data_IF_249514604627
#
_entry.id   IF_249514604627
#
_cell.length_a   1.000
_cell.length_b   1.000
_cell.length_c   1.000
_cell.angle_alpha   90.00
_cell.angle_beta   90.00
_cell.angle_gamma   90.00
#
_symmetry.space_group_name_H-M   'P 1'
#
loop_
_entity.id
_entity.type
_entity.pdbx_description
1 polymer ?
#
# COMPACT_ATOMS: atom_id res chain seq x y z
N UNK A 1 -1.50 3.09 3.87
CA UNK A 1 -1.38 2.11 3.51
C UNK A 1 -2.75 1.94 3.87
N UNK A 2 -3.03 1.94 5.18
CA UNK A 2 -4.55 1.89 5.77
C UNK A 2 -5.79 3.19 4.79
N UNK A 3 -5.65 4.28 4.55
CA UNK A 3 -6.37 5.54 3.52
C UNK A 3 -6.64 4.08 2.53
N UNK A 4 -5.40 3.60 1.17
CA UNK A 4 -5.65 3.04 0.30
C UNK A 4 -6.43 1.93 0.72
N UNK A 5 -6.11 1.35 1.48
CA UNK A 5 -7.30 -0.03 1.66
C UNK A 5 -8.56 0.14 1.96
N UNK A 6 -8.95 1.71 2.70
CA UNK A 6 -9.97 1.58 3.08
C UNK A 6 -10.60 2.61 1.50
N UNK A 7 -10.05 3.22 0.50
CA UNK A 7 -9.94 3.33 -0.55
C UNK A 7 -10.75 2.49 -1.97
N UNK A 8 -9.85 1.33 -1.82
CA UNK A 8 -10.23 0.37 -2.93
C UNK A 8 -11.50 -0.17 -2.33
N UNK A 9 -11.50 -0.42 -0.91
CA UNK A 9 -13.53 -0.83 -0.83
C UNK A 9 -14.07 0.16 -1.10
N UNK A 10 -14.10 0.85 -0.37
CA UNK A 10 -15.21 2.21 -1.10
C UNK A 10 -15.20 2.15 -2.09
N UNK A 11 -14.82 1.86 -3.89
CA UNK A 11 -14.22 2.27 -4.48
C UNK A 11 -15.37 1.22 -5.11
N UNK A 12 -14.69 -0.64 -4.63
CA UNK A 12 -15.83 -1.54 -5.00
C UNK A 12 -16.79 -1.28 -4.67
N UNK A 13 -17.59 -0.75 -3.92
CA UNK A 13 -19.08 -0.30 -3.81
C UNK A 13 -19.88 0.43 -3.96
N UNK A 14 -19.16 0.98 -5.34
CA UNK A 14 -19.60 2.05 -6.11
C UNK A 14 -20.78 1.32 -6.60
N UNK A 15 -22.53 2.09 -6.42
CA UNK A 15 -23.24 2.11 -7.40
C UNK A 15 -23.59 3.04 -8.18
N UNK A 16 -23.15 4.38 -7.96
CA UNK A 16 -23.42 5.65 -8.63
C UNK A 16 -22.14 6.08 -9.00
N UNK A 17 -22.25 7.26 -9.84
CA UNK A 17 -21.30 7.81 -10.23
C UNK A 17 -20.69 8.67 -9.16
N UNK A 18 -21.82 9.33 -8.28
CA UNK A 18 -22.02 10.49 -7.37
C UNK A 18 -20.81 10.08 -6.28
N UNK A 19 -21.26 8.69 -5.96
CA UNK A 19 -20.02 8.07 -4.76
C UNK A 19 -18.60 8.18 -5.76
N UNK A 20 -18.47 7.87 -6.58
CA UNK A 20 -16.98 7.74 -7.22
C UNK A 20 -16.60 9.30 -7.08
N UNK A 21 -17.01 10.60 -7.11
CA UNK A 21 -15.96 11.93 -6.83
C UNK A 21 -15.85 12.15 -5.15
N UNK A 22 -16.87 10.94 -4.27
CA UNK A 22 -16.42 11.13 -2.15
C UNK A 22 -15.35 10.08 -2.97
N UNK A 23 -15.33 8.98 -3.29
CA UNK A 23 -14.06 7.68 -3.07
C UNK A 23 -12.70 8.23 -3.96
N UNK A 24 -12.58 9.22 -5.38
CA UNK A 24 -12.02 9.09 -5.60
C UNK A 24 -10.68 10.01 -4.91
N UNK A 25 -11.19 11.17 -4.51
CA UNK A 25 -10.24 12.05 -3.77
C UNK A 25 -9.53 10.94 -1.91
N UNK A 26 -9.94 10.24 -1.30
CA UNK A 26 -9.45 9.28 -0.55
C UNK A 26 -8.46 8.75 -1.05
N UNK A 27 -8.33 8.17 -2.22
CA UNK A 27 -7.73 6.80 -2.63
C UNK A 27 -6.56 7.89 -3.34
N UNK A 28 -6.94 8.47 -3.94
CA UNK A 28 -6.16 10.38 -4.44
C UNK A 28 -4.89 10.56 -3.14
N UNK A 29 -5.70 10.53 -1.84
CA UNK A 29 -4.65 11.38 -1.13
C UNK A 29 -4.13 10.25 -0.79
N UNK A 30 -4.61 8.92 -0.26
CA UNK A 30 -3.38 7.88 0.39
C UNK A 30 -2.28 7.58 -1.03
N UNK A 31 -2.65 7.49 -1.89
CA UNK A 31 -1.65 7.08 -3.22
C UNK A 31 -0.66 8.76 -3.27
N UNK A 32 -0.73 10.07 -2.51
CA UNK A 32 -0.18 11.10 -2.69
C UNK A 32 0.59 11.04 -1.14
N UNK A 33 0.14 10.99 0.05
CA UNK A 33 0.93 10.04 1.13
C UNK A 33 2.19 9.09 1.05
N UNK A 34 1.51 8.22 0.03
CA UNK A 34 2.54 7.11 -0.52
C UNK A 34 3.44 7.47 -1.20
N UNK A 35 3.39 8.15 -2.48
CA UNK A 35 4.52 8.34 -2.60
C UNK A 35 5.74 9.58 -1.95
N UNK A 36 4.83 10.43 -1.44
CA UNK A 36 5.98 11.38 -0.65
C UNK A 36 6.49 10.68 0.14
N UNK A 37 6.16 10.15 1.07
CA UNK A 37 6.61 9.15 2.05
C UNK A 37 7.85 8.42 1.32
N UNK A 38 7.73 7.71 0.51
CA UNK A 38 8.42 6.59 -0.35
C UNK A 38 9.33 7.22 -0.79
N UNK A 39 9.20 8.31 -1.34
CA UNK A 39 10.25 9.11 -1.87
C UNK A 39 11.43 9.70 -0.43
N UNK A 40 10.79 10.28 0.04
CA UNK A 40 11.60 10.83 1.49
C UNK A 40 12.24 9.57 2.19
N UNK A 41 11.91 8.10 2.38
CA UNK A 41 12.43 7.28 2.92
C UNK A 41 13.28 6.99 1.98
N UNK A 42 13.39 6.76 0.89
CA UNK A 42 14.67 6.35 -0.51
C UNK A 42 15.98 7.28 -0.36
N UNK A 43 15.19 8.61 -0.51
CA UNK A 43 16.16 9.77 0.21
C UNK A 43 17.13 9.89 1.66
N UNK A 44 16.02 8.81 2.18
CA UNK A 44 17.19 8.82 3.79
C UNK A 44 18.33 8.02 3.62
N UNK A 45 18.04 6.92 3.25
CA UNK A 45 18.80 5.69 2.63
C UNK A 45 20.08 5.88 2.04
N UNK A 46 19.29 6.29 0.64
CA UNK A 46 20.32 6.82 -0.04
C UNK A 46 21.65 7.30 -0.18
N UNK A 47 22.88 6.87 -0.60
CA UNK A 47 24.28 7.43 0.00
C UNK A 47 23.90 8.49 -1.35
N UNK A 48 24.37 9.90 -0.52
CA UNK A 48 24.55 10.97 -1.22
C UNK A 48 24.93 11.02 -2.59
N UNK A 49 25.67 10.23 -3.30
CA UNK A 49 26.08 10.15 -4.44
C UNK A 49 25.57 9.55 -5.58
N UNK A 50 24.90 8.23 -4.63
CA UNK A 50 24.18 7.51 -5.44
C UNK A 50 22.28 8.00 -5.21
N UNK A 51 22.12 9.35 -5.11
CA UNK A 51 21.03 9.34 -4.89
C UNK A 51 19.56 9.88 -6.25
N UNK A 52 20.71 10.16 -7.46
CA UNK A 52 20.09 9.82 -8.88
C UNK A 52 19.74 8.67 -9.09
N UNK A 53 20.59 7.76 -8.99
CA UNK A 53 20.64 6.65 -9.13
C UNK A 53 19.18 5.55 -8.40
N UNK A 54 19.21 5.82 -7.43
CA UNK A 54 17.91 5.47 -6.49
C UNK A 54 16.82 5.98 -6.59
N UNK A 55 16.59 6.78 -7.12
CA UNK A 55 15.60 7.83 -7.24
C UNK A 55 14.77 7.42 -8.94
N UNK A 56 15.85 7.26 -9.81
CA UNK A 56 15.77 6.44 -11.34
C UNK A 56 14.99 4.71 -10.84
N UNK A 57 15.95 4.12 -10.34
CA UNK A 57 14.95 2.61 -9.71
C UNK A 57 13.93 2.65 -9.64
N UNK A 58 13.55 3.45 -8.46
CA UNK A 58 12.55 3.87 -7.45
C UNK A 58 10.89 3.99 -8.87
N UNK A 59 11.54 4.91 -9.74
CA UNK A 59 10.61 5.93 -10.90
C UNK A 59 10.36 4.32 -11.45
N UNK A 60 11.82 3.71 -11.83
CA UNK A 60 11.62 2.19 -12.88
C UNK A 60 10.21 1.51 -12.19
N UNK A 61 11.02 1.03 -11.02
CA UNK A 61 9.90 0.04 -10.24
C UNK A 61 8.36 0.32 -10.07
N UNK A 62 8.18 1.78 -10.33
CA UNK A 62 6.91 2.37 -10.06
C UNK A 62 5.98 1.77 -11.12
N UNK A 63 6.99 2.71 -12.90
CA UNK A 63 6.00 2.38 -13.75
C UNK A 63 6.05 1.04 -14.28
N UNK A 64 7.16 -0.09 -13.46
CA UNK A 64 7.39 -1.49 -14.21
C UNK A 64 5.83 -2.41 -13.42
N UNK A 65 5.38 -1.28 -12.38
CA UNK A 65 4.50 -2.28 -12.00
C UNK A 65 2.73 -1.31 -12.42
N UNK A 66 3.20 -0.54 -12.84
CA UNK A 66 1.83 0.58 -13.84
C UNK A 66 1.84 -0.29 -15.27
N UNK A 67 2.70 -0.71 -15.85
CA UNK A 67 2.59 -1.47 -16.86
C UNK A 67 2.47 -3.00 -16.76
N UNK A 68 2.96 -3.59 -15.94
CA UNK A 68 2.87 -5.23 -15.16
C UNK A 68 1.56 -5.42 -14.65
N UNK A 69 0.76 -4.41 -14.15
CA UNK A 69 -0.78 -4.37 -13.77
C UNK A 69 -1.91 -4.90 -13.94
N UNK A 70 -2.19 -4.33 -15.44
CA UNK A 70 -3.02 -5.09 -16.46
C UNK A 70 -2.39 -5.86 -16.87
N UNK A 71 -1.58 -6.61 -17.15
CA UNK A 71 -0.72 -7.76 -17.76
C UNK A 71 -1.37 -9.21 -16.80
N UNK A 72 -1.12 -8.92 -16.07
CA UNK A 72 -1.22 -9.82 -14.20
C UNK A 72 -2.67 -9.33 -13.80
N UNK A 73 -3.42 -8.36 -13.87
CA UNK A 73 -4.57 -8.64 -13.09
C UNK A 73 -6.04 -8.63 -13.94
N UNK A 74 -5.92 -8.08 -15.10
CA UNK A 74 -6.58 -8.53 -16.41
C UNK A 74 -7.63 -9.30 -16.26
N UNK A 75 -6.81 -11.09 -16.54
CA UNK A 75 -7.72 -12.24 -16.43
C UNK A 75 -8.33 -12.25 -15.40
N UNK A 76 -8.23 -11.43 -13.31
CA UNK A 76 -8.74 -11.62 -12.56
C UNK A 76 -9.90 -10.34 -12.50
N UNK A 77 -9.57 -9.23 -13.26
CA UNK A 77 -11.18 -8.49 -13.30
C UNK A 77 -11.90 -8.94 -14.52
N UNK A 78 -11.39 -9.54 -15.59
CA UNK A 78 -12.50 -10.26 -16.29
C UNK A 78 -13.45 -11.47 -15.86
N UNK A 79 -12.98 -12.08 -14.84
CA UNK A 79 -13.83 -13.52 -14.32
C UNK A 79 -14.57 -12.55 -13.24
N UNK A 80 -13.98 -11.86 -12.10
CA UNK A 80 -14.49 -11.51 -10.94
C UNK A 80 -15.32 -10.11 -11.28
N UNK A 81 -14.83 -9.88 -12.29
CA UNK A 81 -15.25 -7.92 -12.47
C UNK A 81 -14.23 -6.40 -11.79
N UNK A 82 -14.52 -5.58 -12.20
CA UNK A 82 -13.70 -4.70 -11.13
C UNK A 82 -14.27 -4.53 -10.10
N UNK A 83 -15.23 -4.20 -9.57
CA UNK A 83 -16.15 -4.24 -8.43
C UNK A 83 -15.31 -5.03 -7.61
N UNK A 84 -15.32 -6.54 -7.45
CA UNK A 84 -14.71 -7.23 -6.66
C UNK A 84 -13.82 -7.49 -6.46
N UNK A 85 -12.33 -6.99 -7.77
CA UNK A 85 -10.96 -7.08 -7.67
C UNK A 85 -10.54 -5.64 -6.32
N UNK A 86 -11.87 -4.81 -6.55
CA UNK A 86 -11.15 -3.53 -5.76
C UNK A 86 -11.49 -3.96 -3.96
N UNK A 87 -12.36 -4.79 -4.21
CA UNK A 87 -13.14 -5.36 -2.96
C UNK A 87 -11.46 -6.51 -2.29
N UNK A 88 -11.52 -6.95 -3.18
CA UNK A 88 -10.48 -8.16 -2.72
C UNK A 88 -8.68 -7.53 -2.43
N UNK A 89 -8.40 -6.05 -3.52
CA UNK A 89 -7.34 -5.43 -3.21
C UNK A 89 -7.34 -5.01 -1.44
N UNK A 90 -8.52 -4.07 -1.60
CA UNK A 90 -8.36 -3.40 -0.25
C UNK A 90 -8.98 -4.28 1.07
N UNK A 91 -9.27 -5.52 1.38
CA UNK A 91 -9.12 -6.58 2.21
C UNK A 91 -7.47 -7.40 2.07
N UNK A 92 -7.30 -7.75 1.24
CA UNK A 92 -5.82 -7.56 0.90
C UNK A 92 -4.47 -6.71 1.26
N UNK A 93 -5.18 -5.38 1.62
CA UNK A 93 -4.33 -4.57 2.40
C UNK A 93 -4.31 -4.56 3.70
N UNK A 94 -5.86 -4.54 4.14
CA UNK A 94 -5.88 -4.65 5.55
C UNK A 94 -4.90 -5.75 6.16
N UNK A 95 -5.52 -7.61 5.66
CA UNK A 95 -4.62 -8.48 5.96
C UNK A 95 -3.09 -8.32 6.22
N UNK A 96 -2.61 -7.64 5.01
CA UNK A 96 -0.82 -6.94 5.18
C UNK A 96 -0.79 -6.38 6.19
N UNK A 97 -1.49 -5.69 6.46
CA UNK A 97 -1.67 -4.29 7.75
C UNK A 97 -1.65 -5.19 9.39
N UNK A 98 -2.94 -6.25 9.26
CA UNK A 98 -3.37 -6.51 10.21
C UNK A 98 -1.58 -7.77 10.24
N UNK A 99 -0.95 -8.67 9.94
CA UNK A 99 0.23 -9.08 9.62
C UNK A 99 0.99 -8.52 10.82
N UNK A 100 1.50 -7.57 9.67
CA UNK A 100 2.49 -6.09 10.51
C UNK A 100 2.31 -5.70 11.64
N UNK A 101 0.85 -5.37 11.97
CA UNK A 101 1.35 -4.92 13.76
C UNK A 101 1.53 -6.21 14.61
N UNK A 102 0.52 -7.43 14.33
CA UNK A 102 0.94 -8.27 14.90
C UNK A 102 2.20 -8.43 15.16
N UNK A 103 3.28 -8.58 14.29
CA UNK A 103 4.12 -9.01 14.13
C UNK A 103 5.44 -8.03 15.18
N UNK A 104 4.71 -6.86 14.90
CA UNK A 104 5.22 -5.67 15.91
C UNK A 104 5.05 -6.17 17.19
N UNK A 105 3.67 -5.73 17.69
CA UNK A 105 3.62 -6.00 18.89
C UNK A 105 4.11 -7.34 19.65
N UNK A 106 4.07 -8.29 19.11
CA UNK A 106 4.90 -9.88 19.23
C UNK A 106 6.76 -9.37 19.72
N UNK A 107 7.10 -8.52 18.46
CA UNK A 107 8.61 -7.94 18.99
C UNK A 107 8.52 -7.42 20.19
N UNK A 108 7.82 -6.58 20.44
CA UNK A 108 7.44 -5.74 21.72
C UNK A 108 7.43 -6.29 22.89
N UNK A 109 6.85 -7.52 23.01
CA UNK A 109 6.34 -8.35 24.10
C UNK A 109 7.41 -9.23 24.25
N UNK A 110 8.30 -9.87 23.27
CA UNK A 110 9.28 -10.15 23.53
C UNK A 110 10.65 -9.39 24.35
N UNK A 111 10.57 -8.46 23.71
CA UNK A 111 11.61 -7.38 24.02
C UNK A 111 11.70 -7.18 25.80
N UNK A 112 10.47 -7.00 26.32
CA UNK A 112 9.74 -6.77 27.81
C UNK A 112 10.32 -7.52 28.38
N UNK A 113 9.63 -8.76 27.76
CA UNK A 113 9.97 -10.27 29.11
C UNK A 113 11.72 -10.32 29.06
N UNK A 114 12.40 -9.66 27.66
CA UNK A 114 13.48 -10.16 28.01
C UNK A 114 14.12 -9.02 29.26
N UNK A 115 14.12 -7.97 29.40
CA UNK A 115 13.99 -6.88 30.49
C UNK A 115 13.60 -7.51 31.81
N UNK A 116 12.10 -7.83 32.25
CA UNK A 116 11.95 -8.60 33.17
C UNK A 116 12.98 -9.48 33.63
N UNK A 117 13.67 -10.41 33.05
CA UNK A 117 14.19 -11.14 33.06
C UNK A 117 16.28 -11.00 33.99
N UNK A 118 16.41 -9.82 33.45
CA UNK A 118 17.63 -8.99 34.04
C UNK A 118 17.63 -8.21 35.11
N UNK A 119 16.45 -7.95 35.98
CA UNK A 119 16.16 -7.61 37.10
C UNK A 119 15.73 -8.75 38.42
#
# INVERSE_FOLDING_TARGET
MMIIAIGFILIGNISSINYFFLTSPILGFGGGILIANMTAWMLSVAHHTKRIKSSSYLTSALYMGQFSSPLLFHPMVEYFGVQDFFIVSGVGLFIIIAVFIVKHWMKIDVKLSSFKKQD
#
